data_IF_652980784070
#
_entry.id   IF_652980784070
#
_cell.length_a   1.000
_cell.length_b   1.000
_cell.length_c   1.000
_cell.angle_alpha   90.00
_cell.angle_beta   90.00
_cell.angle_gamma   90.00
#
_symmetry.space_group_name_H-M   'P 1'
#
loop_
_entity.id
_entity.type
_entity.pdbx_description
1 polymer ?
#
# COMPACT_ATOMS: atom_id res chain seq x y z
N UNK A 1 -18.84 1.20 28.28
CA UNK A 1 -18.67 2.51 27.70
C UNK A 1 -17.90 3.50 28.52
N UNK A 2 -16.98 4.49 27.79
CA UNK A 2 -15.92 5.15 28.56
C UNK A 2 -15.72 6.62 27.52
N UNK A 3 -16.18 7.61 28.49
CA UNK A 3 -15.77 9.00 27.39
C UNK A 3 -14.79 9.20 27.77
N UNK A 4 -13.60 9.74 27.03
CA UNK A 4 -12.00 10.32 27.43
C UNK A 4 -11.56 11.85 26.71
N UNK A 5 -11.95 12.53 27.46
CA UNK A 5 -11.84 14.17 26.86
C UNK A 5 -11.11 14.90 28.03
N UNK A 6 -10.06 15.33 26.83
CA UNK A 6 -8.95 16.55 27.51
C UNK A 6 -9.27 18.10 28.23
N UNK A 7 -10.69 18.47 27.88
CA UNK A 7 -11.75 19.37 28.04
C UNK A 7 -11.67 19.24 29.89
N UNK A 8 -11.98 17.97 30.18
CA UNK A 8 -12.89 17.44 31.57
C UNK A 8 -13.81 16.87 31.69
N UNK A 9 -14.23 17.46 30.76
CA UNK A 9 -16.29 16.81 30.60
C UNK A 9 -16.35 15.44 30.47
N UNK A 10 -15.17 14.58 30.18
CA UNK A 10 -15.17 13.37 30.27
C UNK A 10 -15.29 12.20 31.27
N UNK A 11 -15.28 10.88 31.26
CA UNK A 11 -14.83 10.41 32.52
C UNK A 11 -13.65 10.71 32.88
N UNK A 12 -12.56 10.14 32.17
CA UNK A 12 -10.98 10.27 31.90
C UNK A 12 -10.16 11.36 31.27
N UNK A 13 -9.80 12.17 31.35
CA UNK A 13 -8.21 13.06 30.77
C UNK A 13 -7.38 12.33 29.82
N UNK A 14 -7.20 11.36 30.25
CA UNK A 14 -5.59 10.36 29.50
C UNK A 14 -6.83 9.13 28.89
N UNK A 15 -6.11 8.99 27.72
CA UNK A 15 -6.52 7.99 27.00
C UNK A 15 -6.24 6.27 27.44
N UNK A 16 -5.00 6.30 28.46
CA UNK A 16 -4.82 5.31 28.88
C UNK A 16 -5.57 4.60 29.64
N UNK A 17 -6.25 5.74 30.68
CA UNK A 17 -6.96 5.79 31.99
C UNK A 17 -7.95 5.32 31.76
N UNK A 18 -8.59 5.43 30.65
CA UNK A 18 -9.85 5.54 30.01
C UNK A 18 -9.60 3.88 29.24
N UNK A 19 -9.16 3.36 28.56
CA UNK A 19 -8.45 2.01 28.34
C UNK A 19 -8.75 1.00 29.47
N UNK A 20 -8.27 1.60 30.11
CA UNK A 20 -8.04 0.73 31.82
C UNK A 20 -8.91 0.54 32.70
N UNK A 21 -9.98 1.57 32.21
CA UNK A 21 -11.23 1.52 33.03
C UNK A 21 -12.59 0.72 32.30
N UNK A 22 -12.05 0.39 30.88
CA UNK A 22 -13.14 -0.73 30.14
C UNK A 22 -13.04 -1.84 30.51
N UNK A 23 -14.08 -3.01 30.12
CA UNK A 23 -14.14 -4.46 30.37
C UNK A 23 -14.16 -4.59 29.07
N UNK A 24 -13.64 -6.34 28.28
CA UNK A 24 -13.77 -6.46 27.02
C UNK A 24 -14.88 -6.18 26.63
N UNK A 25 -15.32 -6.09 25.26
CA UNK A 25 -15.88 -5.64 24.52
C UNK A 25 -16.35 -4.22 24.36
N UNK A 26 -15.83 -3.22 25.55
CA UNK A 26 -16.61 -2.13 25.55
C UNK A 26 -15.92 -1.35 24.78
N UNK A 27 -16.38 -0.08 24.41
CA UNK A 27 -15.82 0.99 23.55
C UNK A 27 -15.83 2.42 24.75
N UNK A 28 -14.22 2.63 23.83
CA UNK A 28 -13.83 4.52 24.07
C UNK A 28 -14.13 4.94 23.25
N UNK A 29 -14.86 6.23 23.55
CA UNK A 29 -15.49 7.58 23.23
C UNK A 29 -14.19 8.53 23.31
N UNK A 30 -13.57 9.05 22.46
CA UNK A 30 -12.43 10.07 22.66
C UNK A 30 -12.58 11.35 21.77
N UNK A 31 -12.69 12.37 22.73
CA UNK A 31 -13.24 13.73 22.23
C UNK A 31 -12.08 14.29 21.91
N UNK A 32 -12.44 15.69 21.23
CA UNK A 32 -11.33 16.82 20.45
C UNK A 32 -10.26 16.87 21.83
N UNK A 33 -8.98 16.67 21.33
CA UNK A 33 -7.66 16.82 22.12
C UNK A 33 -6.54 16.24 21.35
N UNK A 34 -5.74 16.43 22.05
CA UNK A 34 -4.05 15.53 21.73
C UNK A 34 -3.77 15.18 22.99
N UNK A 35 -3.92 13.75 22.83
CA UNK A 35 -3.52 12.59 23.29
C UNK A 35 -2.03 11.95 23.91
N UNK A 36 -0.82 13.21 24.58
CA UNK A 36 0.68 12.36 24.01
C UNK A 36 1.27 11.75 25.20
N UNK A 37 0.30 11.60 26.11
CA UNK A 37 1.41 10.65 27.24
C UNK A 37 1.56 9.45 26.89
N UNK A 38 3.07 9.56 26.43
CA UNK A 38 3.55 8.48 26.34
C UNK A 38 4.30 7.74 27.53
N UNK A 39 4.03 6.09 28.11
CA UNK A 39 4.39 5.42 29.07
C UNK A 39 5.08 4.36 28.77
N UNK A 40 5.37 3.74 29.89
CA UNK A 40 5.81 2.94 29.90
C UNK A 40 5.26 1.39 30.42
N UNK A 41 5.42 0.53 28.81
CA UNK A 41 4.54 -0.74 29.47
C UNK A 41 5.36 -2.34 29.35
N UNK A 42 5.08 -3.18 30.19
CA UNK A 42 5.53 -4.57 29.93
C UNK A 42 5.06 -5.30 28.79
N UNK A 43 5.42 -5.56 27.78
CA UNK A 43 4.75 -6.14 26.79
C UNK A 43 5.16 -7.94 27.05
N UNK A 44 4.16 -8.11 26.70
CA UNK A 44 3.96 -10.18 26.82
C UNK A 44 5.52 -10.77 26.89
N UNK A 45 6.42 -10.31 26.09
CA UNK A 45 7.08 -10.65 25.37
C UNK A 45 8.48 -10.69 26.66
N UNK A 46 8.08 -9.73 27.87
CA UNK A 46 9.02 -9.07 29.13
C UNK A 46 10.06 -8.10 28.64
N UNK A 47 9.85 -7.71 27.51
CA UNK A 47 10.31 -6.04 26.77
C UNK A 47 9.24 -5.07 27.11
N UNK A 48 10.01 -3.99 27.84
CA UNK A 48 9.16 -2.80 28.07
C UNK A 48 9.29 -2.29 26.75
N UNK A 49 8.21 -1.18 26.33
CA UNK A 49 7.99 -0.31 25.39
C UNK A 49 7.25 0.67 25.92
N UNK A 50 7.61 1.88 25.28
CA UNK A 50 7.18 3.05 25.57
C UNK A 50 5.56 3.66 24.41
N UNK A 51 4.47 3.47 24.96
CA UNK A 51 3.36 3.83 24.12
C UNK A 51 2.14 5.00 24.99
N UNK A 52 1.46 5.46 23.80
CA UNK A 52 0.39 6.22 24.37
C UNK A 52 -0.80 5.31 24.67
N UNK A 53 -1.36 4.37 23.81
CA UNK A 53 -2.24 3.29 24.53
C UNK A 53 -2.05 2.02 24.44
N UNK A 54 -2.06 1.43 25.22
CA UNK A 54 -1.78 -0.32 25.11
C UNK A 54 -2.92 -0.88 25.31
N UNK A 55 -3.64 -1.56 24.17
CA UNK A 55 -4.45 -2.56 24.51
C UNK A 55 -4.63 -3.79 24.04
N UNK A 56 -4.73 -4.83 25.52
CA UNK A 56 -4.25 -5.77 25.96
C UNK A 56 -5.99 -6.51 26.82
N UNK A 57 -7.40 -5.80 25.94
CA UNK A 57 -8.40 -6.35 26.16
C UNK A 57 -8.92 -6.81 25.15
N UNK A 58 -9.57 -7.69 25.22
CA UNK A 58 -10.19 -8.35 23.51
C UNK A 58 -11.52 -7.49 23.13
N UNK A 59 -11.64 -7.41 21.93
CA UNK A 59 -12.83 -6.91 21.19
C UNK A 59 -13.13 -5.38 21.49
N UNK A 60 -12.17 -4.55 22.19
CA UNK A 60 -12.20 -3.00 22.56
C UNK A 60 -12.29 -2.23 21.19
N UNK A 61 -13.18 -1.17 21.28
CA UNK A 61 -13.43 -0.36 20.73
C UNK A 61 -12.92 1.26 20.82
N UNK A 62 -11.98 1.64 20.00
CA UNK A 62 -11.82 3.03 20.35
C UNK A 62 -12.48 3.92 19.14
N UNK A 63 -13.01 5.01 19.15
CA UNK A 63 -13.23 6.05 18.45
C UNK A 63 -13.37 7.36 19.13
N UNK A 64 -12.56 8.16 18.00
CA UNK A 64 -12.77 9.66 17.93
C UNK A 64 -14.28 9.88 17.64
N UNK A 65 -14.24 11.44 18.25
CA UNK A 65 -15.42 11.93 17.21
C UNK A 65 -14.53 12.74 15.76
N UNK A 66 -13.65 13.04 15.56
CA UNK A 66 -13.13 13.54 13.80
C UNK A 66 -11.38 13.01 14.21
N UNK A 67 -11.03 12.94 12.95
CA UNK A 67 -9.41 12.34 12.72
C UNK A 67 -9.09 13.91 12.63
N UNK A 68 -9.75 14.93 12.40
CA UNK A 68 -9.22 16.50 12.39
C UNK A 68 -8.75 16.91 13.73
N UNK A 69 -9.77 16.19 14.62
CA UNK A 69 -9.82 16.88 16.27
C UNK A 69 -9.33 16.16 16.98
N UNK A 70 -9.34 14.97 16.95
CA UNK A 70 -7.97 13.47 17.99
C UNK A 70 -7.39 13.78 17.07
N UNK A 71 -5.76 13.94 18.16
CA UNK A 71 -4.59 13.64 17.58
C UNK A 71 -3.83 12.61 18.75
N UNK A 72 -3.30 11.19 18.18
CA UNK A 72 -2.80 10.31 19.38
C UNK A 72 -1.40 10.32 18.95
N UNK A 73 -0.45 11.29 19.88
CA UNK A 73 0.54 11.76 19.40
C UNK A 73 1.03 12.89 19.38
N UNK A 74 2.50 12.85 20.18
CA UNK A 74 3.12 14.22 20.81
C UNK A 74 3.22 15.29 19.24
N UNK A 75 3.38 16.88 19.91
CA UNK A 75 2.91 18.27 18.85
C UNK A 75 4.28 17.63 17.88
N UNK A 76 5.45 17.50 18.47
CA UNK A 76 6.68 17.47 17.80
C UNK A 76 7.04 15.86 18.01
N UNK A 77 8.40 15.65 17.16
CA UNK A 77 8.27 13.99 16.94
C UNK A 77 8.91 13.55 18.24
N UNK A 78 8.23 12.35 18.50
CA UNK A 78 9.37 11.42 19.42
C UNK A 78 9.55 10.70 18.98
N UNK A 79 10.58 10.30 18.29
CA UNK A 79 10.81 8.45 18.13
C UNK A 79 11.23 7.52 18.95
N UNK A 80 11.90 8.30 20.14
CA UNK A 80 12.19 7.16 21.10
C UNK A 80 12.57 7.41 22.45
N UNK A 81 11.89 6.58 23.21
CA UNK A 81 12.59 7.32 25.20
C UNK A 81 13.35 5.95 25.25
N UNK A 82 14.26 6.22 26.30
CA UNK A 82 15.41 5.74 26.59
C UNK A 82 15.53 4.53 25.92
N UNK A 83 16.38 5.12 24.43
CA UNK A 83 17.32 4.42 23.41
C UNK A 83 16.20 3.41 22.63
N UNK A 84 14.52 3.37 22.93
CA UNK A 84 13.91 2.73 22.41
C UNK A 84 12.26 3.44 21.75
N UNK A 85 11.90 2.39 20.39
CA UNK A 85 10.76 3.49 19.54
C UNK A 85 10.01 3.38 20.58
N UNK A 86 8.75 4.57 20.47
CA UNK A 86 7.20 4.94 20.68
C UNK A 86 6.55 4.37 20.08
N UNK A 87 5.57 4.02 20.38
CA UNK A 87 4.15 3.75 19.69
C UNK A 87 3.22 4.75 19.96
N UNK A 88 2.24 4.72 19.49
CA UNK A 88 0.77 5.18 19.27
C UNK A 88 -0.11 4.48 19.85
N UNK A 89 -0.64 3.50 19.61
CA UNK A 89 -1.85 2.71 19.76
C UNK A 89 -0.67 0.93 19.56
N UNK A 90 -0.83 -0.15 20.57
CA UNK A 90 -0.34 -0.80 20.38
C UNK A 90 -0.78 -2.02 21.06
N UNK A 91 -1.35 -3.16 20.30
CA UNK A 91 -2.45 -4.58 20.46
C UNK A 91 -1.05 -5.12 20.87
N UNK A 92 -1.08 -5.76 22.18
CA UNK A 92 -0.11 -6.82 22.65
C UNK A 92 -1.00 -8.23 23.22
N UNK A 93 -0.79 -9.05 23.71
CA UNK A 93 -1.71 -9.87 24.33
C UNK A 93 -2.98 -9.78 24.77
N UNK A 94 -3.99 -10.22 24.44
CA UNK A 94 -5.84 -10.39 24.86
C UNK A 94 -6.22 -9.10 24.28
N UNK A 95 -5.03 -7.82 23.68
CA UNK A 95 -6.10 -7.03 22.80
C UNK A 95 -6.59 -7.59 21.30
N UNK A 96 -6.52 -8.58 21.16
CA UNK A 96 -7.55 -8.98 19.58
C UNK A 96 -9.01 -8.52 19.86
N UNK A 97 -9.37 -7.86 18.23
CA UNK A 97 -10.30 -7.66 17.94
C UNK A 97 -10.74 -6.16 18.00
N UNK A 98 -9.55 -5.49 17.92
CA UNK A 98 -9.66 -4.22 18.31
C UNK A 98 -10.38 -3.05 17.22
N UNK A 99 -10.81 -2.13 17.25
CA UNK A 99 -11.55 -1.56 16.38
C UNK A 99 -10.96 -0.32 16.64
N UNK A 100 -10.40 0.56 15.23
CA UNK A 100 -9.86 2.07 15.56
C UNK A 100 -10.51 2.80 15.12
N UNK A 101 -11.43 4.15 15.31
CA UNK A 101 -11.99 4.75 13.95
C UNK A 101 -11.92 6.13 14.97
N UNK A 102 -11.61 6.91 13.28
CA UNK A 102 -12.43 8.51 13.21
C UNK A 102 -11.36 9.13 14.30
N UNK A 103 -10.48 8.44 14.19
CA UNK A 103 -8.92 9.51 14.97
C UNK A 103 -7.46 9.61 13.78
N UNK A 104 -6.57 10.66 14.73
CA UNK A 104 -5.34 10.43 13.94
C UNK A 104 -4.53 10.03 15.10
N UNK A 105 -3.03 9.08 14.18
CA UNK A 105 -1.68 8.86 15.46
C UNK A 105 -1.37 9.13 14.47
N UNK A 106 -0.21 10.14 15.15
CA UNK A 106 1.12 10.97 15.01
C UNK A 106 2.33 11.51 15.60
N UNK A 107 3.21 11.41 15.39
CA UNK A 107 4.46 12.16 15.42
C UNK A 107 4.96 11.28 16.61
N UNK A 108 5.14 9.93 16.38
CA UNK A 108 5.73 8.56 17.45
C UNK A 108 6.72 7.65 16.14
N UNK A 109 7.25 6.52 16.70
CA UNK A 109 8.25 5.86 15.92
C UNK A 109 7.36 4.47 14.78
N UNK A 110 6.06 4.34 15.80
CA UNK A 110 5.43 3.39 14.95
C UNK A 110 3.87 3.86 15.51
N UNK A 111 3.27 4.08 14.11
CA UNK A 111 1.45 4.45 14.62
C UNK A 111 0.33 4.02 15.54
N UNK A 112 0.29 2.87 14.69
CA UNK A 112 -0.48 1.43 15.09
C UNK A 112 0.35 0.14 14.46
N UNK A 113 0.60 -0.52 16.11
CA UNK A 113 0.90 -1.76 15.91
C UNK A 113 0.06 -2.72 16.26
N UNK A 114 -0.16 -3.85 15.11
CA UNK A 114 -0.75 -4.86 15.36
C UNK A 114 0.00 -6.17 15.36
N UNK A 115 -0.50 -6.37 16.88
CA UNK A 115 0.45 -7.59 16.67
C UNK A 115 -1.01 -8.73 17.61
N UNK A 116 -1.91 -8.59 17.58
CA UNK A 116 -3.22 -9.55 17.37
C UNK A 116 -4.43 -9.57 16.50
N UNK A 117 -5.12 -10.67 16.15
CA UNK A 117 -5.98 -11.01 15.30
C UNK A 117 -7.22 -9.93 14.93
N UNK A 118 -7.90 -10.44 14.17
CA UNK A 118 -9.38 -9.68 13.86
C UNK A 118 -9.54 -7.91 14.03
N UNK A 119 -8.03 -7.38 13.76
CA UNK A 119 -7.97 -5.97 14.38
C UNK A 119 -8.42 -5.12 12.89
N UNK A 120 -9.47 -3.92 13.23
CA UNK A 120 -10.34 -3.16 12.36
C UNK A 120 -9.98 -2.06 12.17
N UNK A 121 -9.74 -0.63 11.42
CA UNK A 121 -8.88 0.53 11.13
C UNK A 121 -9.66 1.21 10.18
N UNK A 122 -10.50 2.25 10.28
CA UNK A 122 -11.88 2.81 9.62
C UNK A 122 -11.70 4.38 9.91
N UNK A 123 -11.84 5.20 9.12
CA UNK A 123 -11.72 6.36 8.79
C UNK A 123 -10.65 7.29 10.12
N UNK A 124 -9.54 6.66 9.92
CA UNK A 124 -8.61 7.50 10.15
C UNK A 124 -7.06 7.84 9.47
N UNK A 125 -6.20 8.96 10.17
CA UNK A 125 -5.13 9.36 9.75
C UNK A 125 -4.05 8.76 10.26
N UNK A 126 -3.42 8.22 9.48
CA UNK A 126 -2.09 7.83 10.47
C UNK A 126 -0.98 8.43 9.60
N UNK A 127 0.00 9.10 10.16
CA UNK A 127 0.71 10.24 9.60
C UNK A 127 2.50 10.36 10.31
N UNK A 128 3.22 11.12 9.87
CA UNK A 128 4.33 11.22 10.42
C UNK A 128 5.23 10.72 11.54
N UNK A 129 4.65 9.00 11.19
CA UNK A 129 5.69 7.78 11.85
C UNK A 129 6.55 7.92 11.38
N UNK A 130 7.94 7.48 12.06
CA UNK A 130 9.09 7.22 11.86
C UNK A 130 9.48 6.23 11.07
N UNK A 131 9.01 4.68 11.37
CA UNK A 131 9.30 3.80 11.41
C UNK A 131 8.11 3.43 10.23
N UNK A 132 6.95 2.72 10.95
CA UNK A 132 5.76 2.69 9.84
C UNK A 132 4.32 3.75 10.47
N UNK A 133 4.04 3.90 9.94
CA UNK A 133 2.26 4.60 9.88
C UNK A 133 1.69 3.18 10.33
N UNK A 134 1.61 1.91 10.16
CA UNK A 134 1.11 1.15 10.28
C UNK A 134 2.34 -0.12 10.69
N UNK A 135 1.91 -1.36 11.24
CA UNK A 135 2.83 -2.17 11.32
C UNK A 135 2.48 -3.37 12.03
N UNK A 136 2.37 -4.85 11.52
CA UNK A 136 1.47 -5.82 11.27
C UNK A 136 2.50 -6.86 11.65
N UNK A 137 2.34 -7.83 12.55
CA UNK A 137 3.01 -8.93 12.44
C UNK A 137 2.52 -10.02 13.11
N UNK A 138 2.36 -11.36 12.36
CA UNK A 138 2.02 -12.38 12.82
C UNK A 138 0.70 -12.92 13.28
N UNK A 139 -0.28 -12.49 12.27
CA UNK A 139 -1.41 -12.17 12.85
C UNK A 139 -2.37 -12.58 11.99
N UNK A 140 -3.82 -12.10 11.86
CA UNK A 140 -4.52 -12.45 10.56
C UNK A 140 -6.23 -11.98 11.06
N UNK A 141 -7.13 -11.86 9.96
CA UNK A 141 -7.81 -11.02 9.46
C UNK A 141 -8.22 -9.70 9.81
N UNK A 142 -6.85 -8.76 9.20
CA UNK A 142 -6.85 -7.51 9.20
C UNK A 142 -7.36 -6.27 8.20
N UNK A 143 -8.58 -5.26 8.77
CA UNK A 143 -9.08 -5.00 7.80
C UNK A 143 -9.07 -3.40 8.09
N UNK A 144 -8.29 -2.61 6.72
CA UNK A 144 -7.95 -1.13 7.42
C UNK A 144 -8.77 -0.78 6.17
N UNK A 145 -9.75 0.39 6.22
CA UNK A 145 -10.92 1.25 5.48
C UNK A 145 -10.75 2.32 5.41
N UNK A 146 -10.68 3.48 4.58
CA UNK A 146 -11.26 4.56 4.02
C UNK A 146 -10.40 5.29 5.03
N UNK A 147 -9.26 5.00 5.07
CA UNK A 147 -7.99 5.36 6.20
C UNK A 147 -6.78 6.08 5.35
N UNK A 148 -6.91 6.97 5.44
CA UNK A 148 -5.46 7.98 4.86
C UNK A 148 -3.98 7.58 5.92
N UNK A 149 -3.14 7.58 4.98
CA UNK A 149 -1.68 7.30 5.39
C UNK A 149 -1.11 8.57 4.84
N UNK A 150 -0.51 9.55 5.71
CA UNK A 150 -0.44 11.25 5.20
C UNK A 150 1.16 11.07 5.71
N UNK A 151 1.94 10.11 4.82
CA UNK A 151 3.59 9.95 5.01
C UNK A 151 4.54 9.50 6.15
N UNK A 152 5.17 8.97 6.04
CA UNK A 152 5.86 8.40 6.88
C UNK A 152 6.76 9.47 7.15
N UNK A 153 7.52 9.84 8.36
CA UNK A 153 9.18 10.75 8.12
C UNK A 153 10.32 9.98 7.86
N UNK A 154 9.92 8.45 7.71
CA UNK A 154 11.37 7.49 7.58
C UNK A 154 10.70 6.34 6.03
N UNK A 155 10.44 5.19 6.63
CA UNK A 155 10.35 4.35 5.71
C UNK A 155 9.10 3.62 5.36
N UNK A 156 8.14 3.67 6.19
CA UNK A 156 7.24 2.65 5.75
C UNK A 156 5.41 3.53 6.08
N UNK A 157 4.89 3.76 5.12
CA UNK A 157 3.33 3.90 5.40
C UNK A 157 2.51 2.55 6.15
N UNK A 158 2.90 1.35 5.55
CA UNK A 158 2.42 0.11 5.85
C UNK A 158 3.44 -0.83 5.78
N UNK A 159 3.80 -1.63 7.10
CA UNK A 159 4.95 -2.53 6.93
C UNK A 159 4.27 -3.66 7.55
N UNK A 160 3.69 -4.98 6.72
CA UNK A 160 3.15 -6.16 7.34
C UNK A 160 3.72 -7.45 6.80
N UNK A 161 4.07 -8.33 8.18
CA UNK A 161 4.77 -9.31 7.70
C UNK A 161 4.07 -10.37 8.63
N UNK A 162 3.96 -11.50 7.71
CA UNK A 162 3.63 -13.06 8.20
C UNK A 162 2.09 -12.94 8.59
N UNK A 163 0.98 -12.21 7.64
CA UNK A 163 -0.46 -11.99 7.89
C UNK A 163 -1.26 -12.77 7.09
N UNK A 164 -2.50 -13.34 7.87
CA UNK A 164 -3.54 -14.29 6.83
C UNK A 164 -4.32 -13.34 7.09
N UNK A 165 -4.68 -12.74 5.66
CA UNK A 165 -6.21 -12.07 5.62
C UNK A 165 -6.08 -10.62 6.39
N UNK A 166 -5.35 -10.28 4.97
CA UNK A 166 -5.23 -8.67 5.39
C UNK A 166 -5.80 -7.95 3.94
N UNK A 167 -7.28 -7.06 4.49
CA UNK A 167 -7.53 -6.31 3.25
C UNK A 167 -7.30 -4.19 3.92
N UNK A 168 -7.04 -3.44 2.55
CA UNK A 168 -6.84 -2.11 2.29
C UNK A 168 -7.85 -1.70 1.34
N UNK A 169 -8.83 -1.45 1.56
CA UNK A 169 -10.20 -0.92 0.77
C UNK A 169 -10.49 0.76 0.90
N UNK A 170 -10.17 1.37 -0.37
CA UNK A 170 -11.05 3.16 -0.09
C UNK A 170 -9.60 3.75 0.80
N UNK A 171 -8.39 2.95 0.51
CA UNK A 171 -7.37 3.65 1.12
C UNK A 171 -6.70 4.63 0.97
N UNK A 172 -6.11 5.86 1.14
CA UNK A 172 -5.36 6.65 0.85
C UNK A 172 -4.03 6.98 1.36
N UNK A 173 -2.91 6.45 0.49
CA UNK A 173 -1.60 6.49 0.68
C UNK A 173 -0.38 8.35 -0.20
N UNK A 174 -0.44 9.18 0.81
CA UNK A 174 -0.05 10.21 0.18
C UNK A 174 1.32 10.56 0.68
N UNK A 175 2.30 10.75 0.10
CA UNK A 175 3.74 11.39 0.02
C UNK A 175 3.61 12.72 0.13
N UNK A 176 3.84 13.53 0.87
CA UNK A 176 3.82 15.11 0.54
C UNK A 176 5.35 16.02 0.23
N UNK A 177 6.15 14.79 0.90
CA UNK A 177 7.57 15.19 0.88
C UNK A 177 8.42 14.27 -0.07
N UNK A 178 9.27 15.13 -1.46
CA UNK A 178 10.32 14.08 -1.83
C UNK A 178 11.68 13.70 -1.00
N UNK A 179 10.94 12.91 -0.29
CA UNK A 179 12.23 11.75 0.32
C UNK A 179 13.20 11.49 -0.57
N UNK A 180 14.54 11.36 -0.29
CA UNK A 180 15.99 11.63 -0.71
C UNK A 180 16.41 9.80 -0.18
N UNK A 181 15.19 9.20 0.19
CA UNK A 181 15.42 7.98 0.82
C UNK A 181 13.98 7.05 0.37
N UNK A 182 14.00 6.27 -0.09
CA UNK A 182 13.07 4.86 -0.60
C UNK A 182 11.97 4.43 0.79
N UNK A 183 11.10 5.25 0.62
CA UNK A 183 9.65 5.56 1.08
C UNK A 183 8.41 4.94 0.28
N UNK A 184 8.28 3.57 1.25
CA UNK A 184 7.35 2.59 0.58
C UNK A 184 6.26 3.37 1.40
N UNK A 185 5.27 2.61 0.30
CA UNK A 185 3.75 3.10 0.52
C UNK A 185 2.91 1.53 1.45
N UNK A 186 3.41 0.30 0.96
CA UNK A 186 3.43 -0.70 1.11
C UNK A 186 4.80 -1.67 1.24
N UNK A 187 4.87 -2.16 2.52
CA UNK A 187 5.89 -3.53 2.25
C UNK A 187 5.24 -4.70 3.07
N UNK A 188 5.23 -5.45 2.00
CA UNK A 188 4.28 -6.83 2.97
C UNK A 188 4.99 -7.98 2.63
N UNK A 189 5.42 -8.98 3.88
CA UNK A 189 6.58 -9.92 3.41
C UNK A 189 5.48 -11.16 4.07
N UNK A 190 5.48 -12.27 3.13
CA UNK A 190 4.58 -13.30 3.27
C UNK A 190 3.29 -13.12 3.90
N UNK A 191 2.69 -13.00 2.83
CA UNK A 191 0.62 -12.19 3.48
C UNK A 191 0.29 -13.49 2.45
N UNK A 192 -0.38 -14.55 3.38
CA UNK A 192 -0.98 -15.58 2.91
C UNK A 192 -2.18 -15.05 2.31
N UNK A 193 -2.78 -13.71 2.07
CA UNK A 193 -4.33 -13.59 1.51
C UNK A 193 -4.05 -11.96 1.45
N UNK A 194 -4.29 -11.70 0.64
CA UNK A 194 -3.80 -9.59 0.49
C UNK A 194 -5.41 -9.40 -0.30
N UNK A 195 -5.75 -8.40 -0.06
CA UNK A 195 -7.02 -7.44 -0.56
C UNK A 195 -6.51 -5.76 -0.85
N UNK A 196 -6.42 -5.58 -2.05
CA UNK A 196 -5.71 -3.98 -2.14
C UNK A 196 -6.97 -3.79 -3.34
N UNK A 197 -8.10 -2.92 -3.03
CA UNK A 197 -9.05 -2.69 -3.57
C UNK A 197 -9.38 -1.07 -3.41
N UNK A 198 -9.39 -0.29 -4.30
CA UNK A 198 -10.04 1.43 -4.67
C UNK A 198 -9.05 1.80 -3.63
N UNK A 199 -7.85 2.07 -3.69
CA UNK A 199 -6.83 2.51 -3.07
C UNK A 199 -6.50 3.62 -3.52
N UNK A 200 -5.60 4.74 -3.54
CA UNK A 200 -4.82 5.44 -4.38
C UNK A 200 -3.26 5.66 -3.50
N UNK A 201 -2.25 5.84 -4.39
CA UNK A 201 -0.73 6.27 -4.16
C UNK A 201 -0.30 6.82 -4.77
N UNK A 202 0.04 7.88 -4.01
CA UNK A 202 0.56 9.29 -4.53
C UNK A 202 2.20 9.70 -3.88
N UNK A 203 3.10 9.27 -4.50
CA UNK A 203 4.62 9.82 -4.12
C UNK A 203 5.25 8.54 -3.74
N UNK A 204 5.45 7.61 -3.72
CA UNK A 204 6.03 6.75 -2.97
C UNK A 204 7.22 6.18 -3.85
N UNK A 205 8.21 5.13 -3.14
CA UNK A 205 9.41 4.86 -4.08
C UNK A 205 8.19 3.38 -4.66
N UNK A 206 7.59 2.63 -3.71
CA UNK A 206 6.54 1.59 -4.35
C UNK A 206 5.14 1.55 -3.69
N UNK A 207 4.47 1.51 -4.33
CA UNK A 207 2.57 1.71 -4.21
C UNK A 207 2.42 0.10 -3.33
N UNK A 208 2.83 -0.44 -4.00
CA UNK A 208 2.39 -2.37 -3.84
C UNK A 208 3.77 -2.91 -3.18
N UNK A 209 4.56 -3.24 -2.44
CA UNK A 209 5.54 -4.06 -2.19
C UNK A 209 5.41 -5.34 -2.21
N UNK A 210 5.18 -6.88 -2.37
CA UNK A 210 4.88 -7.87 -2.22
C UNK A 210 5.71 -8.93 -2.14
N UNK A 211 6.18 -9.77 -1.40
CA UNK A 211 7.23 -10.85 -1.54
C UNK A 211 6.91 -12.03 -0.55
N UNK A 212 7.41 -13.23 -0.77
CA UNK A 212 7.50 -14.12 0.38
C UNK A 212 6.12 -15.05 -0.23
N UNK A 213 5.75 -15.21 -1.25
CA UNK A 213 4.71 -15.85 -1.12
C UNK A 213 3.19 -15.58 -1.17
N UNK A 214 2.02 -16.28 -1.34
CA UNK A 214 0.71 -16.29 -0.64
C UNK A 214 0.17 -15.73 -2.00
N UNK A 215 -1.50 -15.26 -1.82
CA UNK A 215 -2.41 -14.69 -2.90
C UNK A 215 -2.34 -13.00 -2.71
N UNK A 216 -3.13 -12.54 -3.88
CA UNK A 216 -3.15 -11.37 -3.51
C UNK A 216 -4.17 -11.26 -4.78
N UNK A 217 -5.53 -9.93 -4.60
CA UNK A 217 -6.36 -9.29 -5.25
C UNK A 217 -5.82 -7.84 -5.16
N UNK A 218 -5.02 -7.02 -6.34
CA UNK A 218 -5.10 -5.53 -6.58
C UNK A 218 -5.76 -4.70 -7.71
N UNK A 219 -6.96 -4.53 -7.07
CA UNK A 219 -8.13 -3.87 -8.22
C UNK A 219 -8.38 -2.95 -8.26
N UNK A 220 -8.70 -2.01 -9.05
CA UNK A 220 -9.60 -0.28 -8.77
C UNK A 220 -8.71 -0.10 -8.16
N UNK A 221 -7.58 0.34 -8.07
CA UNK A 221 -6.47 1.29 -7.70
C UNK A 221 -5.71 2.38 -8.80
N UNK A 222 -5.91 3.79 -8.18
CA UNK A 222 -4.97 4.47 -8.94
C UNK A 222 -3.17 4.55 -8.27
N UNK A 223 -2.15 4.66 -9.11
CA UNK A 223 -1.41 4.57 -8.71
C UNK A 223 -0.28 5.76 -9.72
N UNK A 224 -0.25 6.92 -8.51
CA UNK A 224 0.60 8.19 -8.70
C UNK A 224 1.78 8.48 -9.11
N UNK A 225 2.77 8.94 -9.87
CA UNK A 225 4.00 8.91 -9.76
C UNK A 225 4.34 10.37 -8.86
N UNK A 226 5.88 10.76 -9.24
CA UNK A 226 6.10 12.17 -8.23
C UNK A 226 5.85 12.92 -9.26
N UNK A 227 4.98 13.93 -9.26
CA UNK A 227 4.82 15.07 -9.62
C UNK A 227 5.83 15.90 -10.42
N UNK A 228 7.03 16.15 -9.82
CA UNK A 228 8.00 16.56 -10.16
C UNK A 228 8.99 15.43 -10.58
N UNK A 229 8.44 14.49 -11.37
CA UNK A 229 9.18 13.24 -12.22
C UNK A 229 10.00 12.75 -11.24
N UNK A 230 10.77 11.44 -11.82
CA UNK A 230 12.08 10.48 -11.49
C UNK A 230 12.90 11.82 -11.73
N UNK A 231 13.03 12.81 -11.42
CA UNK A 231 13.80 13.88 -11.31
C UNK A 231 15.31 13.15 -11.58
N UNK A 232 15.78 14.17 -12.76
CA UNK A 232 16.84 13.79 -13.69
C UNK A 232 17.77 12.99 -13.15
N UNK A 233 17.57 11.68 -12.29
CA UNK A 233 18.36 10.65 -11.82
C UNK A 233 18.95 9.67 -13.07
N UNK A 234 20.47 10.29 -13.53
CA UNK A 234 21.05 8.86 -14.45
C UNK A 234 21.24 7.66 -13.66
N UNK A 235 20.64 7.67 -12.47
CA UNK A 235 20.57 6.31 -12.22
C UNK A 235 19.72 5.56 -12.83
N UNK A 236 19.97 4.74 -13.27
CA UNK A 236 19.23 3.46 -14.01
C UNK A 236 18.44 2.75 -13.19
N UNK A 237 18.14 2.36 -11.86
CA UNK A 237 17.67 2.16 -11.27
C UNK A 237 17.64 2.56 -9.54
N UNK A 238 16.08 3.11 -9.41
CA UNK A 238 15.78 4.04 -8.19
C UNK A 238 14.74 3.35 -7.60
N UNK A 239 14.15 2.21 -8.54
CA UNK A 239 13.35 0.79 -7.33
C UNK A 239 11.75 1.68 -7.40
N UNK A 240 11.51 2.73 -8.45
CA UNK A 240 10.41 3.53 -7.78
C UNK A 240 9.14 2.58 -8.44
N UNK A 241 8.19 1.67 -8.48
CA UNK A 241 7.64 0.54 -8.19
C UNK A 241 6.31 0.64 -8.13
N UNK A 242 5.31 0.96 -8.98
CA UNK A 242 4.27 0.82 -8.00
C UNK A 242 3.49 -0.34 -8.07
N UNK A 243 3.72 -1.35 -8.46
CA UNK A 243 3.02 -2.60 -7.91
C UNK A 243 4.79 -3.41 -7.85
N UNK A 244 5.10 -4.00 -7.33
CA UNK A 244 6.40 -5.07 -7.45
C UNK A 244 5.79 -6.48 -6.44
N UNK A 245 5.68 -7.49 -7.03
CA UNK A 245 5.46 -9.08 -6.74
C UNK A 245 6.46 -9.82 -6.95
N UNK A 246 6.53 -10.30 -6.03
CA UNK A 246 8.26 -11.49 -6.25
C UNK A 246 7.97 -12.98 -5.12
N UNK A 247 8.61 -13.88 -5.51
CA UNK A 247 9.34 -14.63 -4.67
C UNK A 247 7.29 -15.89 -4.14
N UNK A 248 7.00 -16.25 -5.50
CA UNK A 248 5.57 -17.26 -5.58
C UNK A 248 4.63 -16.44 -5.07
N UNK A 249 4.45 -15.17 -5.16
CA UNK A 249 3.32 -14.76 -5.54
C UNK A 249 2.02 -14.72 -6.20
N UNK A 250 1.04 -15.12 -6.37
CA UNK A 250 -0.09 -15.57 -7.07
C UNK A 250 -1.28 -14.47 -7.22
N UNK A 251 -1.16 -13.21 -8.28
CA UNK A 251 -1.64 -12.40 -7.83
C UNK A 251 -2.77 -12.33 -9.07
N UNK A 252 -3.94 -11.54 -9.11
CA UNK A 252 -5.32 -10.70 -9.51
C UNK A 252 -4.76 -9.46 -9.96
N UNK A 253 -4.14 -8.49 -10.73
CA UNK A 253 -3.62 -7.30 -11.21
C UNK A 253 -5.19 -6.61 -11.79
N UNK A 254 -5.94 -6.14 -11.65
CA UNK A 254 -7.17 -5.85 -12.62
C UNK A 254 -7.71 -3.99 -12.53
N UNK A 255 -7.83 -3.78 -13.63
CA UNK A 255 -8.70 -2.47 -13.46
C UNK A 255 -7.99 -1.16 -13.30
N UNK A 256 -6.59 -1.32 -12.41
CA UNK A 256 -5.43 -0.39 -11.85
C UNK A 256 -5.38 0.90 -12.87
N UNK A 257 -5.03 1.85 -12.57
CA UNK A 257 -4.32 3.11 -13.40
C UNK A 257 -2.95 2.90 -12.84
N UNK A 258 -2.40 3.12 -13.80
CA UNK A 258 -0.88 3.87 -13.36
C UNK A 258 -0.26 4.66 -14.05
N UNK A 259 -0.38 5.91 -13.31
CA UNK A 259 0.08 7.50 -13.99
C UNK A 259 1.53 7.40 -14.48
N UNK A 260 2.24 8.02 -15.26
CA UNK A 260 3.47 8.46 -15.49
C UNK A 260 5.05 8.43 -14.34
N UNK A 261 5.84 8.86 -14.20
CA UNK A 261 6.60 8.99 -13.28
C UNK A 261 6.95 7.65 -12.56
N UNK A 262 6.73 6.40 -12.52
CA UNK A 262 7.51 5.45 -12.12
C UNK A 262 8.31 4.88 -12.97
N UNK A 263 9.25 4.28 -12.48
CA UNK A 263 10.63 3.73 -12.79
C UNK A 263 9.94 2.41 -13.56
N UNK A 264 9.49 1.57 -13.13
CA UNK A 264 8.12 0.37 -13.50
C UNK A 264 6.70 0.03 -12.88
N UNK A 265 5.93 0.11 -13.99
CA UNK A 265 4.71 -0.27 -13.39
C UNK A 265 4.28 -1.13 -13.23
N UNK A 266 4.52 -2.32 -13.61
CA UNK A 266 4.39 -3.92 -12.74
C UNK A 266 5.83 -4.42 -12.71
N UNK A 267 6.14 -4.86 -11.71
CA UNK A 267 6.91 -5.83 -11.77
C UNK A 267 6.72 -7.74 -10.72
N UNK A 268 7.44 -8.39 -11.65
CA UNK A 268 6.70 -9.24 -10.81
C UNK A 268 7.98 -10.39 -11.26
N UNK A 269 8.62 -11.22 -10.14
CA UNK A 269 9.50 -12.26 -10.01
C UNK A 269 9.46 -13.52 -9.61
N UNK A 270 9.37 -14.28 -9.86
CA UNK A 270 8.86 -15.89 -9.75
C UNK A 270 7.51 -16.07 -8.99
N UNK A 271 6.49 -15.15 -9.55
CA UNK A 271 5.33 -15.03 -8.97
C UNK A 271 4.71 -15.49 -10.73
N UNK A 272 2.67 -15.46 -10.27
CA UNK A 272 1.77 -16.01 -11.27
C UNK A 272 0.83 -14.90 -11.13
N UNK A 273 0.98 -14.50 -12.34
CA UNK A 273 -0.14 -12.77 -12.42
C UNK A 273 -1.24 -13.17 -13.63
N UNK A 274 -2.44 -13.06 -13.18
CA UNK A 274 -3.06 -12.72 -13.96
C UNK A 274 -3.73 -11.15 -13.87
N UNK A 275 -4.21 -10.71 -14.97
CA UNK A 275 -4.44 -9.32 -14.81
C UNK A 275 -5.06 -8.95 -16.27
N UNK A 276 -6.49 -7.76 -16.45
CA UNK A 276 -7.36 -7.34 -17.21
C UNK A 276 -7.48 -5.93 -17.14
N UNK A 277 -7.80 -5.21 -17.99
CA UNK A 277 -8.47 -3.57 -17.79
C UNK A 277 -7.33 -2.61 -17.31
N UNK A 278 -6.32 -3.07 -16.97
CA UNK A 278 -5.31 -1.82 -16.35
C UNK A 278 -4.65 -1.05 -17.95
N UNK A 279 -4.70 0.36 -17.34
CA UNK A 279 -4.18 1.00 -18.29
C UNK A 279 -2.95 1.85 -17.25
N UNK A 280 -1.61 0.96 -17.73
CA UNK A 280 -0.28 1.52 -18.14
C UNK A 280 -0.40 2.62 -18.50
N UNK A 281 0.39 3.80 -17.65
CA UNK A 281 0.82 4.63 -18.43
C UNK A 281 2.56 4.86 -18.97
N UNK A 282 3.11 5.27 -19.67
CA UNK A 282 4.77 5.48 -20.36
C UNK A 282 5.24 5.41 -18.91
N UNK A 283 6.10 4.21 -18.13
CA UNK A 283 7.43 4.19 -17.52
C UNK A 283 8.52 4.70 -17.83
N UNK A 284 9.37 5.12 -17.07
CA UNK A 284 10.95 5.52 -17.50
C UNK A 284 11.61 4.49 -17.86
N UNK A 285 11.48 3.19 -17.12
CA UNK A 285 12.14 2.53 -17.96
C UNK A 285 11.71 1.12 -18.03
N UNK A 286 10.41 0.20 -17.84
CA UNK A 286 9.81 -0.99 -18.39
C UNK A 286 8.56 -0.62 -17.68
N UNK A 287 7.37 -0.76 -18.63
CA UNK A 287 6.18 -0.74 -18.02
C UNK A 287 5.45 -2.17 -17.75
N UNK A 288 6.34 -3.14 -18.54
CA UNK A 288 5.93 -4.47 -17.41
C UNK A 288 7.28 -4.88 -17.54
N UNK A 289 7.67 -5.16 -16.14
CA UNK A 289 9.24 -5.82 -15.68
C UNK A 289 9.31 -7.78 -15.15
N UNK A 290 9.90 -8.47 -16.01
CA UNK A 290 10.23 -9.82 -15.09
C UNK A 290 11.98 -10.09 -15.79
N UNK A 291 12.38 -10.51 -14.48
CA UNK A 291 13.50 -10.63 -14.55
C UNK A 291 13.86 -12.27 -14.44
N UNK A 292 14.66 -13.50 -15.32
CA UNK A 292 15.26 -14.46 -14.99
C UNK A 292 15.01 -15.50 -14.16
N UNK A 293 13.52 -15.27 -13.10
CA UNK A 293 13.58 -15.91 -12.53
C UNK A 293 12.41 -17.01 -12.94
N UNK A 294 13.29 -18.55 -12.90
CA UNK A 294 12.85 -20.67 -13.54
C UNK A 294 11.72 -20.51 -13.19
N UNK A 295 10.56 -19.54 -12.57
CA UNK A 295 8.96 -20.33 -12.17
C UNK A 295 8.50 -18.91 -12.53
N UNK A 296 7.15 -18.80 -12.36
CA UNK A 296 6.08 -18.15 -12.89
C UNK A 296 5.36 -17.32 -13.94
N UNK A 297 4.25 -17.38 -13.74
CA UNK A 297 3.50 -17.28 -15.08
C UNK A 297 3.02 -15.71 -15.45
N UNK A 298 2.55 -15.35 -16.31
CA UNK A 298 2.08 -13.76 -16.70
C UNK A 298 0.65 -14.10 -17.73
N UNK A 299 -1.07 -14.62 -17.55
CA UNK A 299 -1.72 -13.66 -18.58
C UNK A 299 -2.14 -12.64 -18.11
N UNK A 300 -1.93 -11.51 -19.03
CA UNK A 300 -1.94 -10.10 -18.92
C UNK A 300 -2.76 -9.43 -20.08
N UNK A 301 -4.26 -9.80 -20.14
CA UNK A 301 -5.42 -9.52 -21.40
C UNK A 301 -5.74 -8.10 -21.26
N UNK A 302 -5.94 -7.70 -22.51
CA UNK A 302 -6.98 -6.58 -22.95
C UNK A 302 -6.90 -5.27 -21.63
N UNK A 303 -5.09 -4.87 -21.49
CA UNK A 303 -4.60 -3.65 -20.60
C UNK A 303 -4.19 -2.84 -22.21
N UNK A 304 -4.15 -1.84 -21.84
CA UNK A 304 -2.85 -0.68 -22.49
C UNK A 304 -1.91 -0.27 -21.84
N UNK A 305 -0.80 -0.98 -22.66
CA UNK A 305 0.34 -1.26 -21.99
C UNK A 305 1.20 0.28 -22.84
N UNK A 306 1.71 1.52 -21.58
CA UNK A 306 2.96 2.25 -22.51
C UNK A 306 3.90 2.15 -22.64
N UNK A 307 4.26 2.87 -23.73
CA UNK A 307 5.75 2.83 -24.10
C UNK A 307 6.46 3.09 -23.19
N UNK A 308 7.52 2.12 -22.25
CA UNK A 308 8.43 2.38 -21.60
C UNK A 308 10.00 3.18 -22.04
N UNK A 309 10.32 3.93 -21.30
CA UNK A 309 11.47 4.55 -21.78
C UNK A 309 12.33 3.50 -22.21
N UNK A 310 12.73 2.58 -21.48
CA UNK A 310 13.46 1.28 -22.61
C UNK A 310 12.26 0.33 -23.17
N UNK A 311 11.94 -0.23 -22.31
CA UNK A 311 10.86 -1.56 -22.90
C UNK A 311 9.62 -1.48 -22.65
N UNK A 312 8.57 -1.58 -23.18
CA UNK A 312 7.02 -1.64 -23.05
C UNK A 312 6.46 -3.23 -22.25
N UNK A 313 7.26 -4.21 -22.18
CA UNK A 313 7.79 -5.18 -21.68
C UNK A 313 9.44 -6.04 -21.32
N UNK A 314 9.47 -6.12 -20.64
CA UNK A 314 10.93 -6.85 -20.33
C UNK A 314 10.62 -7.76 -19.82
N UNK A 315 10.55 -9.18 -20.69
CA UNK A 315 9.41 -10.19 -20.11
C UNK A 315 10.88 -11.70 -19.78
N UNK A 316 11.50 -12.27 -19.62
CA UNK A 316 12.85 -12.69 -19.36
C UNK A 316 12.17 -14.19 -18.15
N UNK A 317 12.15 -15.05 -19.20
CA UNK A 317 11.26 -16.35 -18.75
C UNK A 317 12.28 -17.72 -19.40
N UNK A 318 12.64 -18.61 -18.30
CA UNK A 318 13.02 -19.90 -18.91
C UNK A 318 11.86 -20.53 -18.30
N UNK A 319 11.01 -21.35 -19.62
CA UNK A 319 10.16 -22.40 -19.16
C UNK A 319 9.98 -23.22 -20.64
N UNK A 320 9.33 -24.50 -20.34
CA UNK A 320 9.09 -25.35 -22.02
C UNK A 320 7.76 -24.92 -22.18
N UNK A 321 7.02 -24.27 -22.02
CA UNK A 321 5.65 -23.48 -22.34
C UNK A 321 5.65 -22.21 -22.28
N UNK A 322 5.59 -22.16 -23.81
CA UNK A 322 5.44 -20.29 -24.09
C UNK A 322 3.93 -19.18 -23.71
N UNK A 323 2.66 -20.68 -23.10
CA UNK A 323 1.34 -19.83 -22.41
C UNK A 323 1.84 -19.23 -20.92
N UNK A 324 2.90 -20.12 -20.40
CA UNK A 324 3.32 -18.73 -18.92
C UNK A 324 3.75 -17.43 -19.39
N UNK A 325 3.74 -16.80 -20.83
CA UNK A 325 3.72 -15.33 -20.92
C UNK A 325 2.69 -14.92 -21.88
N UNK A 326 1.59 -15.27 -21.71
CA UNK A 326 0.42 -14.56 -22.05
C UNK A 326 -0.01 -13.18 -22.26
N UNK A 327 0.20 -12.15 -23.37
CA UNK A 327 -0.10 -10.93 -23.10
C UNK A 327 -1.00 -10.35 -24.61
N UNK A 328 -1.59 -11.33 -24.86
CA UNK A 328 -2.58 -11.04 -26.13
C UNK A 328 -3.62 -10.06 -25.59
N UNK A 329 -4.23 -9.76 -26.76
CA UNK A 329 -5.21 -8.46 -26.62
C UNK A 329 -5.15 -7.75 -26.02
N UNK A 330 -4.35 -6.73 -25.70
CA UNK A 330 -3.23 -6.00 -25.11
C UNK A 330 -3.33 -4.37 -26.57
N UNK A 331 -3.71 -3.05 -25.91
CA UNK A 331 -3.31 -2.33 -26.74
C UNK A 331 -1.94 -1.77 -26.25
N UNK A 332 -0.94 -2.01 -27.37
CA UNK A 332 0.23 -1.43 -27.10
C UNK A 332 0.54 0.30 -27.81
N UNK A 333 -0.57 1.01 -27.86
CA UNK A 333 -0.41 1.93 -29.04
C UNK A 333 0.13 1.98 -30.22
N UNK A 334 0.39 0.64 -30.90
CA UNK A 334 0.47 0.59 -32.45
C UNK A 334 -0.30 -0.47 -32.86
N UNK A 335 -0.85 -1.23 -34.10
CA UNK A 335 -1.36 -2.48 -34.44
C UNK A 335 0.11 -3.00 -35.65
N UNK A 336 1.39 -2.40 -35.96
CA UNK A 336 2.28 -3.07 -36.31
C UNK A 336 2.94 -3.92 -35.43
N UNK A 337 2.91 -4.69 -35.43
CA UNK A 337 3.27 -6.05 -34.74
C UNK A 337 5.07 -5.91 -34.77
N UNK A 338 5.45 -5.73 -35.90
CA UNK A 338 6.97 -5.56 -36.33
C UNK A 338 7.58 -4.56 -35.44
N UNK A 339 6.74 -3.40 -35.07
CA UNK A 339 6.82 -1.96 -34.16
C UNK A 339 6.67 -2.30 -32.92
N UNK A 340 5.87 -2.98 -32.42
CA UNK A 340 5.70 -3.69 -31.42
C UNK A 340 6.81 -4.06 -30.66
N UNK A 341 7.18 -5.27 -31.34
CA UNK A 341 8.32 -6.28 -31.01
C UNK A 341 9.64 -5.81 -30.33
N UNK A 342 9.76 -4.15 -31.29
CA UNK A 342 10.96 -3.45 -30.61
C UNK A 342 10.76 -2.68 -29.44
N UNK A 343 9.83 -2.81 -28.94
CA UNK A 343 9.14 -2.18 -27.70
C UNK A 343 9.74 -3.56 -26.13
N UNK A 344 9.61 -4.67 -27.01
CA UNK A 344 9.69 -5.89 -26.14
C UNK A 344 10.89 -6.36 -26.11
N UNK A 345 11.63 -6.63 -24.71
CA UNK A 345 12.69 -7.49 -24.62
C UNK A 345 12.43 -8.70 -24.80
N UNK A 346 12.78 -9.78 -25.27
CA UNK A 346 12.19 -11.28 -24.96
C UNK A 346 13.02 -12.41 -25.09
N UNK A 347 13.07 -13.43 -25.56
CA UNK A 347 14.15 -14.73 -24.97
C UNK A 347 14.53 -14.46 -26.32
N UNK A 348 14.35 -14.33 -27.77
CA UNK A 348 15.13 -13.54 -29.43
C UNK A 348 16.30 -12.68 -28.47
N UNK A 349 16.19 -12.42 -27.57
CA UNK A 349 17.17 -10.96 -27.46
C UNK A 349 17.94 -11.60 -26.43
N UNK A 350 18.05 -12.48 -25.60
CA UNK A 350 19.17 -13.16 -24.50
C UNK A 350 19.48 -14.66 -25.09
N UNK A 351 18.89 -15.24 -26.06
CA UNK A 351 18.96 -16.60 -26.35
C UNK A 351 18.34 -16.93 -27.80
N UNK A 352 19.48 -16.05 -28.65
CA UNK A 352 18.76 -16.44 -29.67
C UNK A 352 18.90 -17.84 -30.38
N UNK A 353 19.74 -18.51 -29.76
CA UNK A 353 19.82 -19.96 -30.18
C UNK A 353 19.09 -21.16 -29.32
N UNK A 354 18.45 -20.42 -28.52
CA UNK A 354 17.10 -21.42 -27.59
C UNK A 354 18.09 -22.45 -26.62
N UNK A 355 19.33 -22.42 -26.35
CA UNK A 355 20.08 -22.93 -25.21
C UNK A 355 19.50 -23.43 -24.14
N UNK A 356 19.15 -21.49 -23.78
CA UNK A 356 18.46 -21.88 -22.28
C UNK A 356 17.58 -21.79 -21.80
N UNK A 357 16.61 -22.25 -22.75
CA UNK A 357 14.95 -22.61 -22.92
C UNK A 357 14.36 -21.12 -22.28
N UNK A 358 14.53 -20.09 -22.73
CA UNK A 358 14.02 -18.79 -22.47
C UNK A 358 12.64 -18.51 -23.83
N UNK A 359 11.38 -18.42 -23.29
CA UNK A 359 10.20 -18.21 -24.25
C UNK A 359 9.83 -16.56 -24.40
N UNK A 360 9.48 -16.54 -26.09
CA UNK A 360 8.64 -15.37 -26.40
C UNK A 360 7.30 -15.12 -25.65
N UNK A 361 6.97 -13.65 -25.44
CA UNK A 361 5.64 -13.86 -24.94
C UNK A 361 4.58 -13.72 -26.01
N UNK A 362 3.07 -14.37 -25.69
CA UNK A 362 2.17 -14.45 -27.25
C UNK A 362 1.59 -12.81 -26.84
N UNK A 363 1.85 -12.08 -28.04
CA UNK A 363 1.64 -10.92 -28.19
C UNK A 363 0.18 -10.46 -29.42
N UNK A 364 0.08 -11.56 -29.97
CA UNK A 364 -0.94 -11.52 -31.22
C UNK A 364 -2.33 -12.34 -30.48
N UNK A 365 -3.69 -11.87 -30.82
CA UNK A 365 -3.97 -11.01 -31.68
C UNK A 365 -4.00 -9.41 -30.98
N UNK A 366 -3.33 -8.10 -31.58
CA UNK A 366 -3.45 -6.97 -30.71
C UNK A 366 -4.84 -6.35 -30.89
N UNK A 367 -5.15 -5.26 -29.44
CA UNK A 367 -6.15 -4.40 -29.89
C UNK A 367 -5.83 -3.52 -30.20
N UNK A 368 -6.58 -3.13 -31.65
CA UNK A 368 -6.18 -1.53 -32.14
C UNK A 368 -6.09 -0.44 -31.00
N UNK A 369 -5.58 -0.02 -31.17
CA UNK A 369 -5.14 1.69 -30.26
C UNK A 369 -6.73 2.55 -30.52
N UNK A 370 -7.30 2.81 -29.12
CA UNK A 370 -8.45 3.36 -29.80
C UNK A 370 -7.97 4.75 -29.14
N UNK A 371 -7.86 5.87 -29.97
CA UNK A 371 -7.25 7.34 -29.57
C UNK A 371 -8.28 7.43 -28.14
N UNK A 372 -7.04 7.91 -27.23
CA UNK A 372 -7.76 8.22 -25.96
C UNK A 372 -8.69 9.81 -25.84
N UNK A 373 -9.81 9.66 -25.84
CA UNK A 373 -11.04 10.64 -25.35
C UNK A 373 -10.34 11.53 -24.07
N UNK A 374 -9.11 12.32 -24.46
CA UNK A 374 -8.80 13.09 -22.96
C UNK A 374 -10.17 13.71 -22.97
N UNK A 375 -10.85 13.35 -22.06
CA UNK A 375 -12.39 14.18 -21.29
C UNK A 375 -11.31 14.88 -19.92
N UNK A 376 -11.31 16.37 -19.88
CA UNK A 376 -10.59 16.94 -19.05
C UNK A 376 -11.24 16.45 -17.56
N UNK A 377 -10.69 16.49 -16.20
CA UNK A 377 -10.73 16.13 -14.86
C UNK A 377 -11.65 16.79 -14.62
N UNK A 378 -12.24 17.88 -15.21
CA UNK A 378 -13.65 18.45 -14.42
C UNK A 378 -14.71 18.12 -14.43
N UNK A 379 -14.79 16.61 -15.13
CA UNK A 379 -16.24 16.37 -14.92
C UNK A 379 -16.37 15.24 -13.51
N UNK A 380 -14.87 14.65 -13.24
CA UNK A 380 -14.99 14.10 -11.63
C UNK A 380 -15.32 15.06 -10.25
N UNK A 381 -15.05 15.92 -10.63
CA UNK A 381 -14.90 16.75 -9.19
C UNK A 381 -16.47 17.65 -9.08
N UNK A 382 -17.44 17.42 -10.30
CA UNK A 382 -18.75 17.79 -10.07
C UNK A 382 -19.67 16.78 -9.17
N UNK A 383 -18.97 15.49 -8.51
CA UNK A 383 -19.91 14.64 -7.85
C UNK A 383 -19.64 14.64 -6.74
N UNK A 384 -18.34 15.66 -5.88
CA UNK A 384 -18.36 15.95 -4.52
C UNK A 384 -18.34 17.38 -3.76
N UNK A 385 -19.30 18.00 -4.88
CA UNK A 385 -19.86 19.05 -3.73
C UNK A 385 -20.81 19.00 -3.24
N UNK A 386 -20.77 18.93 -1.83
CA UNK A 386 -21.53 19.04 -0.67
C UNK A 386 -22.71 19.90 -1.02
N UNK A 387 -23.79 19.69 -0.65
CA UNK A 387 -24.69 21.37 -0.84
C UNK A 387 -24.33 22.24 0.43
N UNK A 388 -24.09 23.26 -0.50
CA UNK A 388 -24.02 24.35 0.42
C UNK A 388 -25.44 25.01 1.22
N UNK A 389 -25.39 24.33 2.66
CA UNK A 389 -26.74 24.61 3.22
C UNK A 389 -26.22 26.42 3.97
N UNK A 390 -26.46 27.64 2.48
CA UNK A 390 -26.37 28.65 3.27
C UNK A 390 -27.95 29.59 3.20
N UNK A 391 -28.56 29.26 4.75
CA UNK A 391 -29.56 30.09 5.05
C UNK A 391 -30.73 30.74 4.12
N UNK A 392 -31.63 29.95 4.94
CA UNK A 392 -32.71 30.96 5.55
C UNK A 392 -33.34 30.53 6.82
#
# INVERSE_FOLDING_TARGET
>A
MVHVRQDGTGDFVDLQEGIEATAPGDTVLVGAGRYDNIQEFMFSSGIPGWVIAFVNKPNLSIIGVSPDSVRIGPADPVDNVDGRATGGIVTDAGGEGLRLESLTVENVNYGVQVKQSHVSISHCVLRSCKSAELYAGETSDLRIQDTQFDGPRGNWAALCQFVDGLTFERCEFVLALPHANFVYSMNLAAITSLVVESCVFEGFGSGVYLWGGGTATITNNEFRGWEDGIGDATSTNLGVNAIWLSEGVVADVSNNTVSQHHENSLVFKQSHITGSGNDLAPSHVHTLFSDAGRTGTITFNHNRIGRGGEHSAFVVRRDADSTAADLRFNDWGSSDVNRIWTWIRSAKDFDPEGTNGYIDPMIEPIIPSVPAQTAPVSRLKGRYRRPSMEGQ
#
